data_IF_712917677411
#
_entry.id   IF_712917677411
#
_cell.length_a   1.000
_cell.length_b   1.000
_cell.length_c   1.000
_cell.angle_alpha   90.00
_cell.angle_beta   90.00
_cell.angle_gamma   90.00
#
_symmetry.space_group_name_H-M   'P 1'
#
loop_
_entity.id
_entity.type
_entity.pdbx_description
1 polymer ?
#
# COMPACT_ATOMS: atom_id res chain seq x y z
N UNK A 1 -49.05 17.14 0.31
CA UNK A 1 -49.22 15.15 0.82
C UNK A 1 -48.06 14.74 -0.09
N UNK A 2 -47.60 15.67 -1.30
CA UNK A 2 -46.23 14.79 -1.81
C UNK A 2 -44.83 14.89 -0.74
N UNK A 3 -44.25 15.82 -0.54
CA UNK A 3 -43.30 16.12 -0.05
C UNK A 3 -43.17 15.23 1.30
N UNK A 4 -44.95 15.40 2.39
CA UNK A 4 -44.66 14.70 3.40
C UNK A 4 -44.18 13.10 3.38
N UNK A 5 -44.52 12.60 1.56
CA UNK A 5 -44.35 11.12 1.80
C UNK A 5 -43.05 10.86 1.10
N UNK A 6 -42.20 12.04 0.49
CA UNK A 6 -40.71 12.07 0.26
C UNK A 6 -39.97 12.24 1.16
N UNK A 7 -40.29 12.73 2.55
CA UNK A 7 -39.48 12.64 3.33
C UNK A 7 -39.25 11.44 4.39
N UNK A 8 -40.56 10.99 4.46
CA UNK A 8 -40.62 9.65 5.07
C UNK A 8 -39.81 8.55 4.42
N UNK A 9 -39.96 8.19 3.12
CA UNK A 9 -39.67 7.64 2.08
C UNK A 9 -37.75 7.67 2.06
N UNK A 10 -36.87 9.08 2.29
CA UNK A 10 -35.74 8.76 2.48
C UNK A 10 -35.05 8.97 3.81
N UNK A 11 -35.97 9.02 5.05
CA UNK A 11 -35.96 8.22 5.90
C UNK A 11 -35.90 6.46 5.77
N UNK A 12 -36.44 6.36 5.83
CA UNK A 12 -36.71 4.62 5.47
C UNK A 12 -35.16 4.06 4.61
N UNK A 13 -34.78 5.06 3.75
CA UNK A 13 -34.36 4.32 2.46
C UNK A 13 -32.67 4.51 3.67
N UNK A 14 -32.43 5.84 4.14
CA UNK A 14 -31.37 5.73 5.31
C UNK A 14 -31.23 4.61 6.28
N UNK A 15 -32.34 4.46 6.46
CA UNK A 15 -31.94 3.38 7.47
C UNK A 15 -32.43 1.96 6.82
N UNK A 16 -32.52 1.92 5.54
CA UNK A 16 -32.01 0.80 5.08
C UNK A 16 -30.81 0.14 4.66
N UNK A 17 -30.26 1.65 4.04
CA UNK A 17 -28.53 1.71 4.21
C UNK A 17 -27.87 1.89 5.16
N UNK A 18 -27.84 2.02 6.19
CA UNK A 18 -27.45 1.83 7.50
C UNK A 18 -27.63 -0.03 7.78
N UNK A 19 -28.78 0.02 7.68
CA UNK A 19 -28.38 -1.11 8.58
C UNK A 19 -27.69 -2.41 7.44
N UNK A 20 -27.33 -2.24 6.10
CA UNK A 20 -26.67 -2.82 5.16
C UNK A 20 -25.11 -2.79 5.50
N UNK A 21 -24.65 -1.77 5.84
CA UNK A 21 -23.35 -1.04 6.78
C UNK A 21 -23.20 -2.01 7.73
N UNK A 22 -24.16 -2.16 8.60
CA UNK A 22 -24.21 -3.20 10.07
C UNK A 22 -24.34 -4.33 9.56
N UNK A 23 -25.27 -4.97 9.23
CA UNK A 23 -25.18 -6.40 8.52
C UNK A 23 -23.43 -7.02 7.75
N UNK A 24 -23.07 -5.80 6.99
CA UNK A 24 -21.84 -5.98 6.48
C UNK A 24 -21.11 -6.22 7.38
N UNK A 25 -20.62 -5.29 8.15
CA UNK A 25 -19.52 -5.71 9.21
C UNK A 25 -19.87 -6.70 10.76
N UNK A 26 -21.10 -7.16 10.83
CA UNK A 26 -21.27 -8.53 11.31
C UNK A 26 -20.59 -9.51 10.19
N UNK A 27 -20.87 -9.70 9.12
CA UNK A 27 -20.30 -11.04 8.31
C UNK A 27 -18.73 -10.75 8.83
N UNK A 28 -17.99 -9.47 8.54
CA UNK A 28 -16.59 -9.27 8.46
C UNK A 28 -16.03 -9.22 9.96
N UNK A 29 -17.02 -9.77 10.73
CA UNK A 29 -16.69 -9.54 12.12
C UNK A 29 -14.64 -10.31 12.47
N UNK A 30 -14.93 -11.57 11.79
CA UNK A 30 -13.31 -12.06 11.99
C UNK A 30 -12.13 -11.42 11.26
N UNK A 31 -12.65 -10.27 10.18
CA UNK A 31 -11.79 -9.53 9.25
C UNK A 31 -12.36 -8.12 9.14
N UNK A 32 -12.43 -7.22 9.97
CA UNK A 32 -13.06 -5.97 9.99
C UNK A 32 -12.53 -5.05 8.88
N UNK A 33 -10.91 -5.29 8.53
CA UNK A 33 -10.61 -4.50 8.16
C UNK A 33 -11.41 -4.72 6.33
N UNK A 34 -12.02 -5.58 6.04
CA UNK A 34 -12.49 -6.43 4.97
C UNK A 34 -13.87 -5.61 4.14
N UNK A 35 -14.83 -5.04 5.86
CA UNK A 35 -15.72 -4.34 5.82
C UNK A 35 -15.61 -2.77 5.54
N UNK A 36 -13.95 -2.05 6.05
CA UNK A 36 -13.85 -1.09 5.77
C UNK A 36 -13.50 -0.41 4.50
N UNK A 37 -13.70 0.99 4.03
CA UNK A 37 -13.31 1.94 3.13
C UNK A 37 -11.93 1.96 2.99
N UNK A 38 -11.27 1.51 1.45
CA UNK A 38 -10.00 2.01 1.43
C UNK A 38 -9.36 3.77 1.42
N UNK A 39 -8.63 3.97 2.49
CA UNK A 39 -7.94 4.97 2.57
C UNK A 39 -7.64 5.39 0.96
N UNK A 40 -7.39 6.21 0.93
CA UNK A 40 -6.69 6.98 -0.83
C UNK A 40 -5.07 6.81 -0.03
N UNK A 41 -4.91 7.39 1.06
CA UNK A 41 -3.61 7.83 1.60
C UNK A 41 -2.68 6.42 1.48
N UNK A 42 -3.53 5.78 2.31
CA UNK A 42 -2.72 4.19 2.75
C UNK A 42 -2.26 3.71 1.25
N UNK A 43 -3.31 3.60 0.24
CA UNK A 43 -3.32 2.92 -1.25
C UNK A 43 -1.89 3.71 -2.30
N UNK A 44 -1.95 5.06 -2.28
CA UNK A 44 -0.96 5.86 -2.82
C UNK A 44 0.44 5.81 -2.14
N UNK A 45 0.63 5.64 -0.93
CA UNK A 45 1.54 5.26 -0.05
C UNK A 45 2.30 4.23 -0.90
N UNK A 46 1.36 2.91 -0.65
CA UNK A 46 1.63 1.27 -1.70
C UNK A 46 2.30 1.60 -3.09
N UNK A 47 1.66 2.16 -3.92
CA UNK A 47 2.08 2.37 -4.88
C UNK A 47 3.02 3.52 -5.53
N UNK A 48 3.23 4.34 -4.59
CA UNK A 48 3.97 5.26 -5.11
C UNK A 48 3.86 6.06 -6.74
N UNK A 49 2.10 6.71 -6.95
CA UNK A 49 2.36 6.89 -8.36
C UNK A 49 3.39 8.10 -8.77
N UNK A 50 3.85 8.21 -9.91
CA UNK A 50 5.08 9.03 -10.43
C UNK A 50 4.22 10.49 -10.78
N UNK A 51 3.45 10.57 -11.68
CA UNK A 51 2.81 11.83 -12.13
C UNK A 51 1.27 11.93 -11.79
N UNK A 52 0.44 13.41 -11.95
CA UNK A 52 -0.95 13.72 -11.96
C UNK A 52 -1.51 14.18 -12.63
N UNK A 53 -2.54 13.54 -13.77
CA UNK A 53 -2.93 13.99 -14.52
C UNK A 53 -4.70 14.73 -14.78
N UNK A 54 -4.91 15.23 -14.86
CA UNK A 54 -6.57 16.15 -15.10
C UNK A 54 -7.22 15.11 -16.04
N UNK A 55 -7.75 14.46 -16.00
CA UNK A 55 -8.82 13.81 -17.53
C UNK A 55 -9.71 14.30 -17.27
N UNK A 56 -10.57 15.86 -16.77
CA UNK A 56 -11.72 16.47 -17.01
C UNK A 56 -12.84 15.48 -16.28
N UNK A 57 -14.18 15.63 -17.14
CA UNK A 57 -15.64 15.23 -16.51
C UNK A 57 -15.44 13.78 -17.34
N UNK A 58 -16.22 12.83 -17.00
CA UNK A 58 -16.84 11.33 -17.08
C UNK A 58 -17.35 10.85 -16.21
N UNK A 59 -18.40 9.66 -17.36
CA UNK A 59 -18.95 9.03 -16.31
C UNK A 59 -18.60 7.76 -16.04
N UNK A 60 -18.32 7.56 -14.67
CA UNK A 60 -18.01 6.83 -13.87
C UNK A 60 -18.38 5.88 -14.27
N UNK A 61 -18.37 4.02 -13.86
CA UNK A 61 -18.87 2.99 -13.18
C UNK A 61 -18.67 2.72 -11.35
N UNK A 62 -19.68 3.22 -11.18
CA UNK A 62 -19.75 3.19 -9.53
C UNK A 62 -19.22 2.13 -8.79
N UNK A 63 -18.72 1.12 -9.69
CA UNK A 63 -18.57 -0.45 -9.45
C UNK A 63 -16.96 -0.26 -9.04
N UNK A 64 -16.45 0.79 -10.02
CA UNK A 64 -14.76 1.17 -9.93
C UNK A 64 -14.72 2.10 -8.75
N UNK A 65 -15.23 2.53 -7.69
CA UNK A 65 -15.16 3.56 -6.84
C UNK A 65 -15.07 2.33 -5.51
N UNK A 66 -13.94 2.56 -4.79
CA UNK A 66 -13.63 1.60 -3.92
C UNK A 66 -12.71 2.56 -2.73
N UNK A 67 -12.77 3.48 -2.93
CA UNK A 67 -12.06 4.44 -1.52
C UNK A 67 -12.66 5.56 -1.26
N UNK A 68 -11.58 6.18 -0.34
CA UNK A 68 -12.51 7.84 -0.20
C UNK A 68 -10.68 8.37 0.58
N UNK A 69 -10.51 9.76 -0.14
CA UNK A 69 -9.54 10.63 0.92
C UNK A 69 -9.63 11.24 2.15
N UNK A 70 -10.84 11.16 2.36
CA UNK A 70 -10.82 11.39 3.76
C UNK A 70 -12.12 11.12 4.83
N UNK A 71 -13.13 10.27 3.82
CA UNK A 71 -13.93 9.87 4.53
C UNK A 71 -14.75 8.14 4.44
N UNK A 72 -13.06 7.42 4.60
CA UNK A 72 -13.25 6.16 4.39
C UNK A 72 -13.59 5.38 6.02
N UNK A 73 -14.10 5.95 7.31
CA UNK A 73 -14.22 5.65 8.42
C UNK A 73 -15.77 5.95 8.84
N UNK A 74 -16.33 6.65 7.85
CA UNK A 74 -18.09 6.72 7.71
C UNK A 74 -18.65 6.24 7.34
N UNK A 75 -17.84 5.48 6.52
CA UNK A 75 -18.59 4.61 5.36
C UNK A 75 -18.12 3.19 5.09
N UNK A 76 -18.97 1.95 5.08
CA UNK A 76 -18.49 1.02 4.83
C UNK A 76 -16.99 0.47 3.37
N UNK A 77 -16.98 -0.74 2.90
CA UNK A 77 -16.23 -1.00 2.12
C UNK A 77 -17.73 -1.11 0.65
N UNK A 78 -18.61 -0.56 0.54
CA UNK A 78 -19.80 -0.39 0.19
C UNK A 78 -20.22 1.16 -0.35
N UNK A 79 -19.89 1.75 0.52
CA UNK A 79 -20.28 2.91 0.36
C UNK A 79 -21.44 3.52 1.30
N UNK A 80 -21.30 2.28 1.90
CA UNK A 80 -23.11 2.24 3.15
C UNK A 80 -22.93 3.12 4.44
N UNK A 81 -23.43 4.21 5.05
CA UNK A 81 -23.60 4.87 6.27
C UNK A 81 -23.12 4.39 7.06
N UNK A 82 -22.73 4.21 7.89
CA UNK A 82 -21.79 3.51 9.55
C UNK A 82 -22.65 4.48 10.60
N UNK A 83 -22.98 5.65 10.42
CA UNK A 83 -23.18 6.80 11.57
C UNK A 83 -24.51 8.14 11.35
N UNK A 84 -25.49 7.79 12.28
CA UNK A 84 -26.45 8.71 11.84
C UNK A 84 -26.28 9.89 11.53
N UNK A 85 -25.19 10.84 12.06
CA UNK A 85 -24.71 11.92 11.98
C UNK A 85 -24.38 12.19 10.26
N UNK A 86 -24.69 11.35 9.77
CA UNK A 86 -24.57 11.15 7.88
C UNK A 86 -25.74 11.19 7.14
N UNK A 87 -26.72 11.07 8.41
CA UNK A 87 -28.50 11.10 8.15
C UNK A 87 -29.41 12.31 7.60
N UNK A 88 -28.91 13.57 7.40
CA UNK A 88 -29.72 14.28 7.08
C UNK A 88 -28.96 15.16 5.78
N UNK A 89 -27.58 15.11 5.82
CA UNK A 89 -26.63 15.12 4.38
C UNK A 89 -27.45 14.62 3.37
N UNK A 90 -27.40 12.84 3.85
CA UNK A 90 -28.03 12.21 2.96
C UNK A 90 -29.26 12.00 2.09
N UNK A 91 -30.15 11.97 3.10
CA UNK A 91 -31.67 12.22 2.95
C UNK A 91 -31.62 13.44 2.06
N UNK A 92 -31.33 14.20 1.95
CA UNK A 92 -30.87 15.78 1.24
C UNK A 92 -30.68 15.11 -0.28
N UNK A 93 -29.70 14.41 -0.49
CA UNK A 93 -28.97 14.14 -1.28
C UNK A 93 -30.25 12.98 -2.01
N UNK A 94 -30.67 12.00 -1.49
CA UNK A 94 -31.39 11.17 -1.58
C UNK A 94 -32.88 11.80 -2.02
N UNK A 95 -33.25 12.98 -1.40
CA UNK A 95 -34.26 13.91 -1.71
C UNK A 95 -34.67 14.44 -3.33
N UNK A 96 -33.31 15.30 -3.39
CA UNK A 96 -32.99 15.59 -4.71
C UNK A 96 -32.82 14.37 -5.70
N UNK A 97 -32.48 13.24 -5.49
CA UNK A 97 -32.76 12.07 -6.57
C UNK A 97 -33.94 11.74 -6.71
N UNK A 98 -34.78 11.97 -6.19
CA UNK A 98 -36.17 11.00 -6.21
C UNK A 98 -37.07 12.34 -7.02
N UNK A 99 -36.48 13.87 -6.57
CA UNK A 99 -36.70 15.01 -7.07
C UNK A 99 -36.54 15.41 -8.88
N UNK A 100 -35.63 14.44 -9.39
CA UNK A 100 -35.04 14.76 -10.82
C UNK A 100 -34.12 15.84 -10.68
N UNK A 101 -33.90 16.29 -9.50
CA UNK A 101 -32.67 17.50 -9.55
C UNK A 101 -31.45 17.21 -10.04
N UNK A 102 -31.06 18.03 -11.06
CA UNK A 102 -29.50 17.65 -11.54
C UNK A 102 -28.19 18.17 -9.97
N UNK A 103 -28.04 16.82 -9.65
CA UNK A 103 -26.75 17.10 -8.68
C UNK A 103 -25.00 17.73 -9.39
N UNK A 104 -24.60 18.20 -8.42
CA UNK A 104 -23.09 18.27 -9.28
C UNK A 104 -21.97 17.04 -9.08
N UNK A 105 -21.87 16.84 -10.17
CA UNK A 105 -20.27 15.84 -10.43
C UNK A 105 -19.94 15.47 -9.47
N UNK A 106 -19.27 14.40 -8.91
CA UNK A 106 -18.33 14.40 -7.83
C UNK A 106 -17.04 14.50 -8.29
N UNK A 107 -16.11 14.55 -7.16
CA UNK A 107 -14.69 14.22 -7.71
C UNK A 107 -14.13 13.29 -7.14
N UNK A 108 -13.08 12.46 -8.23
CA UNK A 108 -12.63 11.60 -7.92
C UNK A 108 -10.83 11.03 -7.99
N UNK A 109 -10.00 10.98 -7.70
CA UNK A 109 -8.91 10.38 -8.11
C UNK A 109 -8.92 8.88 -8.47
N UNK A 110 -7.86 8.73 -10.03
CA UNK A 110 -7.94 7.07 -10.28
C UNK A 110 -6.83 6.69 -10.25
N UNK A 111 -6.38 5.21 -9.60
CA UNK A 111 -5.02 5.17 -9.03
C UNK A 111 -5.06 3.59 -9.63
N UNK A 112 -4.47 3.09 -11.04
CA UNK A 112 -4.39 1.86 -10.89
C UNK A 112 -5.72 1.05 -11.68
N UNK A 113 -6.99 1.86 -12.25
CA UNK A 113 -7.89 1.40 -12.51
C UNK A 113 -9.09 1.53 -11.77
N UNK A 114 -8.85 2.04 -10.53
CA UNK A 114 -10.04 2.16 -9.31
C UNK A 114 -10.12 3.31 -8.71
N UNK A 115 -10.72 3.87 -8.28
CA UNK A 115 -11.23 5.43 -8.08
C UNK A 115 -11.41 5.54 -6.34
N UNK A 116 -11.06 6.98 -6.13
CA UNK A 116 -10.95 7.01 -4.76
C UNK A 116 -12.19 8.64 -4.99
N UNK A 117 -12.92 8.91 -4.06
CA UNK A 117 -13.95 9.67 -3.40
C UNK A 117 -12.78 10.82 -2.70
N UNK A 118 -12.53 12.00 -3.22
CA UNK A 118 -12.05 13.18 -3.23
C UNK A 118 -13.66 13.77 -2.45
N UNK A 119 -14.72 14.32 -3.52
CA UNK A 119 -15.68 15.42 -2.82
C UNK A 119 -16.83 13.96 -3.25
N UNK A 120 -17.74 14.22 -2.57
CA UNK A 120 -19.35 13.68 -3.17
C UNK A 120 -19.46 12.11 -2.42
N UNK A 121 -18.92 11.86 -1.08
CA UNK A 121 -18.74 10.37 -0.67
C UNK A 121 -20.36 10.39 -0.31
N UNK A 122 -21.32 11.31 0.12
CA UNK A 122 -22.69 10.66 0.06
C UNK A 122 -23.48 10.76 -1.02
N UNK A 123 -23.16 11.52 -1.90
CA UNK A 123 -23.27 10.97 -3.59
C UNK A 123 -23.50 9.82 -4.24
N UNK A 124 -22.04 9.24 -3.86
CA UNK A 124 -21.61 7.70 -4.17
C UNK A 124 -22.49 7.03 -3.40
N UNK A 125 -22.87 7.33 -1.89
CA UNK A 125 -23.46 6.44 -1.06
C UNK A 125 -25.14 6.21 -1.77
N UNK A 126 -25.49 7.03 -1.85
CA UNK A 126 -26.84 7.54 -2.37
C UNK A 126 -27.19 6.37 -3.76
N UNK A 127 -26.13 6.57 -4.69
CA UNK A 127 -25.90 5.81 -5.86
C UNK A 127 -26.20 4.37 -5.84
N UNK A 128 -25.29 4.12 -4.75
CA UNK A 128 -25.19 2.95 -4.63
C UNK A 128 -25.79 2.31 -3.93
N UNK A 129 -26.69 2.87 -2.72
CA UNK A 129 -28.15 2.14 -2.63
C UNK A 129 -28.86 2.33 -3.48
N UNK A 130 -29.18 3.12 -4.07
CA UNK A 130 -30.10 2.90 -4.89
C UNK A 130 -30.14 2.25 -6.49
N UNK A 131 -28.98 1.51 -6.59
CA UNK A 131 -28.06 0.97 -7.65
C UNK A 131 -28.10 1.42 -9.02
N UNK A 132 -27.50 2.72 -9.24
CA UNK A 132 -26.91 3.42 -10.27
C UNK A 132 -25.82 2.66 -10.16
N UNK A 133 -25.62 2.53 -11.42
CA UNK A 133 -24.44 1.86 -12.30
C UNK A 133 -23.26 3.26 -12.84
N UNK A 134 -23.82 4.00 -13.43
CA UNK A 134 -22.61 4.95 -13.83
C UNK A 134 -23.07 6.68 -12.94
N UNK A 135 -21.90 7.62 -12.31
CA UNK A 135 -22.00 8.44 -12.09
C UNK A 135 -20.78 9.71 -12.61
N UNK A 136 -21.44 10.90 -13.16
CA UNK A 136 -20.32 12.18 -13.53
C UNK A 136 -19.70 12.22 -12.14
N UNK A 137 -17.79 12.18 -13.11
CA UNK A 137 -17.09 12.85 -12.15
C UNK A 137 -16.00 13.68 -12.69
N UNK A 138 -15.56 14.46 -12.04
CA UNK A 138 -14.35 15.41 -12.16
C UNK A 138 -13.28 14.76 -11.83
N UNK A 139 -12.51 13.97 -12.86
CA UNK A 139 -11.16 12.53 -12.54
C UNK A 139 -10.15 13.47 -12.86
N UNK A 140 -8.75 13.25 -11.68
CA UNK A 140 -7.10 13.18 -11.40
C UNK A 140 -6.90 11.56 -11.69
N UNK A 141 -6.04 11.50 -12.48
CA UNK A 141 -5.63 9.79 -12.84
C UNK A 141 -3.86 10.10 -12.13
N UNK A 142 -3.62 8.99 -11.09
CA UNK A 142 -2.30 9.23 -10.76
C UNK A 142 -1.92 8.03 -11.20
N UNK A 143 -1.27 8.43 -12.41
CA UNK A 143 -0.45 6.81 -12.99
C UNK A 143 0.35 5.98 -12.82
N UNK A 144 -0.16 4.94 -12.97
CA UNK A 144 0.48 3.75 -12.09
C UNK A 144 0.80 2.76 -13.31
N UNK A 145 1.75 1.85 -13.21
CA UNK A 145 1.93 0.25 -13.75
C UNK A 145 1.31 -0.32 -13.59
N UNK A 146 1.04 -0.70 -12.21
CA UNK A 146 0.16 -2.00 -11.88
C UNK A 146 -1.30 -1.75 -11.99
N UNK A 147 -2.04 -2.19 -12.33
CA UNK A 147 -3.82 -2.54 -12.68
C UNK A 147 -3.76 -3.39 -11.13
N UNK A 148 -4.97 -2.77 -10.13
CA UNK A 148 -5.68 -3.30 -9.13
C UNK A 148 -6.94 -4.05 -9.31
N UNK A 149 -7.24 -4.98 -8.93
CA UNK A 149 -8.52 -5.48 -9.27
C UNK A 149 -9.92 -4.40 -8.01
N UNK A 150 -10.59 -4.50 -9.02
CA UNK A 150 -11.39 -3.97 -7.76
C UNK A 150 -12.61 -4.47 -7.10
N UNK A 151 -13.48 -3.95 -5.81
CA UNK A 151 -13.55 -4.80 -5.11
C UNK A 151 -12.83 -5.75 -3.90
N UNK A 152 -11.40 -5.61 -4.22
CA UNK A 152 -10.56 -6.38 -3.68
C UNK A 152 -10.51 -5.16 -2.12
N UNK A 153 -9.92 -5.90 -1.09
CA UNK A 153 -9.34 -5.02 0.43
C UNK A 153 -8.11 -4.60 -0.05
N UNK A 154 -7.66 -3.62 1.25
CA UNK A 154 -6.19 -2.79 0.96
C UNK A 154 -4.99 -4.17 0.88
N UNK A 155 -5.81 -5.29 1.86
CA UNK A 155 -4.78 -6.58 2.22
C UNK A 155 -4.57 -7.27 0.62
N UNK A 156 -5.17 -7.31 0.01
CA UNK A 156 -5.36 -8.21 -1.37
C UNK A 156 -4.65 -7.54 -2.08
N UNK A 157 -4.83 -5.82 -2.35
CA UNK A 157 -4.31 -5.00 -3.37
C UNK A 157 -2.67 -4.60 -2.60
N UNK A 158 -2.31 -5.13 -1.77
CA UNK A 158 -0.87 -5.01 -1.44
C UNK A 158 -0.56 -6.23 -1.60
N UNK A 159 -0.97 -7.60 -1.75
CA UNK A 159 -0.71 -8.74 -2.42
C UNK A 159 -0.07 -8.39 -3.36
N UNK A 160 -1.30 -7.97 -4.55
CA UNK A 160 -1.22 -7.25 -6.10
C UNK A 160 0.52 -6.31 -6.46
N UNK A 161 0.49 -5.65 -5.27
CA UNK A 161 1.78 -4.64 -5.32
C UNK A 161 3.26 -5.62 -5.16
N UNK A 162 2.95 -6.54 -4.19
CA UNK A 162 4.24 -7.12 -4.29
C UNK A 162 4.35 -8.22 -5.29
N UNK A 163 3.59 -8.51 -6.24
CA UNK A 163 3.69 -9.72 -6.63
C UNK A 163 3.77 -9.10 -8.06
N UNK A 164 3.26 -7.95 -8.27
CA UNK A 164 4.08 -6.96 -9.46
C UNK A 164 5.53 -6.42 -9.39
N UNK A 165 5.53 -5.98 -7.98
CA UNK A 165 7.30 -5.44 -7.85
C UNK A 165 8.34 -7.00 -7.88
N UNK A 166 7.75 -8.39 -7.35
CA UNK A 166 8.36 -9.89 -7.49
C UNK A 166 8.54 -9.86 -8.89
N UNK A 167 7.69 -9.62 -9.99
CA UNK A 167 7.96 -9.72 -11.48
C UNK A 167 8.47 -8.76 -12.25
N UNK A 168 8.59 -7.72 -11.88
CA UNK A 168 9.37 -6.74 -12.80
C UNK A 168 11.01 -6.76 -12.60
N UNK A 169 11.44 -6.85 -10.98
CA UNK A 169 12.39 -7.10 -10.77
C UNK A 169 13.13 -8.62 -11.08
N UNK A 170 12.41 -9.71 -10.90
CA UNK A 170 12.80 -10.73 -11.64
C UNK A 170 12.71 -10.61 -12.94
N UNK A 171 11.87 -9.90 -13.84
CA UNK A 171 12.44 -9.64 -15.23
C UNK A 171 12.86 -8.62 -16.13
N UNK A 172 13.48 -7.61 -14.68
CA UNK A 172 14.73 -6.59 -15.38
C UNK A 172 15.93 -6.93 -14.96
N UNK A 173 16.25 -8.13 -14.00
CA UNK A 173 16.94 -8.30 -13.36
C UNK A 173 17.85 -8.98 -13.94
N UNK A 174 17.16 -10.54 -13.90
CA UNK A 174 17.39 -12.25 -14.50
C UNK A 174 18.05 -12.58 -13.30
N UNK A 175 17.53 -11.87 -12.15
CA UNK A 175 17.95 -12.68 -10.57
C UNK A 175 17.71 -14.03 -10.30
N UNK A 176 16.42 -14.77 -11.01
CA UNK A 176 16.14 -16.11 -10.92
C UNK A 176 17.24 -16.59 -12.03
N UNK A 177 17.38 -16.66 -12.56
CA UNK A 177 17.80 -17.07 -13.74
C UNK A 177 19.80 -17.35 -13.57
N UNK A 178 20.45 -15.91 -12.70
CA UNK A 178 21.21 -15.36 -12.47
C UNK A 178 22.30 -16.38 -11.62
N UNK A 179 20.94 -16.28 -10.60
CA UNK A 179 21.43 -17.14 -8.94
C UNK A 179 20.75 -18.66 -8.76
N UNK A 180 19.50 -19.51 -9.81
CA UNK A 180 19.05 -20.38 -9.45
C UNK A 180 17.73 -19.72 -8.01
N UNK A 181 17.60 -19.37 -7.47
CA UNK A 181 16.65 -18.85 -6.45
C UNK A 181 15.17 -17.58 -7.14
N UNK A 182 14.50 -18.83 -6.88
CA UNK A 182 12.97 -17.87 -7.57
C UNK A 182 12.22 -17.51 -5.83
N UNK A 183 12.58 -18.28 -5.42
CA UNK A 183 11.99 -17.45 -3.54
C UNK A 183 12.55 -16.43 -2.89
N UNK A 184 12.89 -15.52 -3.58
CA UNK A 184 12.85 -13.98 -3.27
C UNK A 184 11.88 -13.73 -2.85
N UNK A 185 10.94 -13.99 -1.57
CA UNK A 185 9.91 -13.44 -1.08
C UNK A 185 9.88 -12.29 -0.10
N UNK A 186 8.74 -11.64 -0.25
CA UNK A 186 8.55 -9.98 1.03
C UNK A 186 7.01 -10.37 1.49
N UNK A 187 6.77 -9.99 2.31
CA UNK A 187 5.25 -9.87 2.77
C UNK A 187 5.32 -7.98 2.90
N UNK A 188 6.17 -7.41 2.56
CA UNK A 188 5.78 -6.12 2.70
C UNK A 188 6.19 -5.47 1.16
N UNK A 189 5.81 -4.19 0.49
CA UNK A 189 5.59 -3.52 -0.93
C UNK A 189 7.45 -2.92 -0.21
N UNK A 190 8.08 -2.73 -1.54
CA UNK A 190 9.00 -1.78 -1.53
C UNK A 190 10.16 -2.37 -1.11
N UNK A 191 10.21 -3.72 -0.92
CA UNK A 191 11.52 -4.39 -0.85
C UNK A 191 12.51 -5.13 -1.65
N UNK A 192 11.85 -5.21 -2.99
CA UNK A 192 12.78 -5.27 -4.35
C UNK A 192 13.91 -4.18 -4.21
N UNK A 193 13.03 -2.96 -3.98
CA UNK A 193 13.84 -1.46 -4.76
C UNK A 193 14.76 -1.56 -3.67
N UNK A 194 14.56 -2.03 -2.46
CA UNK A 194 15.91 -2.73 -1.59
C UNK A 194 16.55 -3.27 -1.78
N UNK A 195 16.72 -4.35 -2.15
CA UNK A 195 17.72 -5.64 -2.67
C UNK A 195 18.36 -4.51 -3.84
N UNK A 196 17.75 -4.15 -4.69
CA UNK A 196 18.49 -4.01 -6.17
C UNK A 196 19.04 -2.77 -5.33
N UNK A 197 18.99 -1.70 -4.88
CA UNK A 197 19.91 -0.92 -4.12
C UNK A 197 21.36 -1.34 -3.95
N UNK A 198 21.05 -2.39 -2.69
CA UNK A 198 21.69 -3.09 -2.16
C UNK A 198 22.65 -3.98 -2.64
N UNK A 199 22.37 -4.69 -4.03
CA UNK A 199 23.71 -5.33 -5.18
C UNK A 199 24.01 -4.32 -6.04
N UNK A 200 23.57 -2.94 -6.10
CA UNK A 200 24.24 -1.90 -6.17
C UNK A 200 25.63 -1.36 -6.11
N UNK A 201 25.00 -1.29 -4.77
CA UNK A 201 26.12 -0.84 -3.56
C UNK A 201 27.05 -2.24 -3.38
N UNK A 202 26.85 -2.89 -3.26
CA UNK A 202 27.90 -4.41 -3.10
C UNK A 202 28.47 -4.30 -4.78
N UNK A 203 28.42 -3.84 -5.82
CA UNK A 203 28.97 -4.12 -7.13
C UNK A 203 29.92 -2.63 -6.81
N UNK A 204 29.53 -1.79 -6.55
CA UNK A 204 30.24 -0.51 -6.21
C UNK A 204 31.38 -0.90 -5.58
N UNK A 205 31.38 -1.68 -4.34
CA UNK A 205 32.48 -1.97 -3.40
C UNK A 205 33.41 -2.93 -4.06
N UNK A 206 32.62 -3.88 -4.67
CA UNK A 206 33.61 -4.74 -5.45
C UNK A 206 34.18 -3.98 -6.89
N UNK A 207 33.99 -3.21 -7.30
CA UNK A 207 34.93 -2.40 -8.34
C UNK A 207 35.67 -1.27 -7.91
N UNK A 208 35.88 -1.17 -6.66
CA UNK A 208 36.49 0.11 -6.36
C UNK A 208 38.27 -0.04 -6.59
N UNK A 209 38.20 -1.85 -6.55
CA UNK A 209 40.12 -1.99 -6.55
C UNK A 209 39.79 -2.64 -7.63
N UNK A 210 39.40 -1.86 -8.50
CA UNK A 210 39.14 -3.21 -10.00
C UNK A 210 39.61 -1.80 -11.49
N UNK A 211 40.25 -2.45 -12.18
CA UNK A 211 40.70 -1.21 -13.68
C UNK A 211 39.48 -1.51 -14.48
N UNK A 212 38.79 -2.87 -14.40
CA UNK A 212 37.52 -2.79 -15.36
C UNK A 212 36.14 -3.03 -14.46
N UNK A 213 35.22 -2.69 -14.89
CA UNK A 213 33.81 -2.57 -14.03
C UNK A 213 33.05 -4.15 -14.55
N UNK A 214 33.16 -4.67 -13.35
CA UNK A 214 31.93 -5.83 -13.29
C UNK A 214 30.78 -6.04 -14.07
N UNK A 215 30.39 -6.93 -14.81
CA UNK A 215 28.86 -6.70 -14.94
C UNK A 215 28.33 -6.74 -13.82
N UNK A 216 26.63 -6.79 -14.42
CA UNK A 216 25.85 -6.64 -13.11
C UNK A 216 25.50 -8.26 -12.49
N UNK A 217 25.30 -9.17 -13.49
CA UNK A 217 24.85 -10.59 -13.45
C UNK A 217 26.01 -11.15 -12.21
N UNK A 218 27.63 -10.72 -12.50
CA UNK A 218 28.23 -11.14 -11.49
C UNK A 218 28.41 -10.51 -10.25
N UNK A 219 27.96 -9.22 -10.46
CA UNK A 219 27.94 -8.52 -9.26
C UNK A 219 26.94 -8.93 -8.04
N UNK A 220 25.22 -9.52 -8.58
CA UNK A 220 23.98 -10.03 -7.86
C UNK A 220 24.59 -11.77 -7.69
N UNK A 221 25.13 -12.28 -8.27
CA UNK A 221 25.70 -13.90 -8.02
C UNK A 221 26.48 -13.31 -6.75
N UNK A 222 27.65 -12.22 -6.98
CA UNK A 222 28.52 -12.49 -6.18
C UNK A 222 28.01 -12.17 -4.39
N UNK A 223 26.66 -10.93 -4.64
CA UNK A 223 25.99 -10.01 -3.61
C UNK A 223 25.05 -11.53 -2.52
N UNK A 224 24.74 -12.44 -3.87
CA UNK A 224 23.86 -13.42 -3.36
C UNK A 224 24.55 -14.92 -2.61
N UNK A 225 25.50 -14.56 -3.33
CA UNK A 225 26.53 -16.07 -2.26
C UNK A 225 27.88 -15.18 -1.49
N UNK A 226 28.01 -14.64 -1.33
CA UNK A 226 28.69 -13.73 -0.01
C UNK A 226 27.93 -12.79 0.56
N UNK A 227 26.62 -12.21 0.63
CA UNK A 227 26.07 -11.55 1.30
C UNK A 227 24.61 -12.34 2.17
N UNK A 228 23.88 -12.49 0.93
CA UNK A 228 22.32 -12.94 0.94
C UNK A 228 21.96 -13.91 1.61
N UNK A 229 22.77 -15.03 1.01
CA UNK A 229 23.25 -16.46 1.61
C UNK A 229 23.56 -16.71 3.06
N UNK A 230 24.97 -16.05 3.36
CA UNK A 230 25.28 -16.04 4.57
C UNK A 230 24.46 -15.52 5.72
N UNK A 231 23.86 -14.75 5.68
CA UNK A 231 22.66 -13.71 6.88
C UNK A 231 22.06 -14.83 6.97
N UNK A 232 21.31 -14.91 5.52
CA UNK A 232 19.98 -16.21 5.52
C UNK A 232 20.01 -17.59 6.49
N UNK A 233 21.42 -18.11 6.19
CA UNK A 233 21.36 -18.90 7.25
C UNK A 233 21.96 -18.49 8.83
N UNK A 234 22.68 -17.32 8.91
CA UNK A 234 22.10 -16.68 10.51
C UNK A 234 20.81 -16.87 11.19
N UNK A 235 20.25 -16.65 10.28
CA UNK A 235 18.62 -16.34 10.27
C UNK A 235 17.87 -17.43 11.13
N UNK A 236 18.38 -19.02 10.00
CA UNK A 236 17.77 -20.18 10.17
C UNK A 236 18.76 -21.07 10.99
N UNK A 237 19.68 -20.66 11.04
CA UNK A 237 20.58 -21.01 12.62
C UNK A 237 20.17 -21.07 14.18
N UNK A 238 19.50 -19.95 14.02
CA UNK A 238 19.59 -18.89 15.53
C UNK A 238 18.15 -19.10 15.84
N UNK A 239 16.92 -19.64 14.76
CA UNK A 239 15.91 -19.96 14.89
C UNK A 239 15.04 -18.55 14.83
N UNK A 240 15.68 -17.81 14.19
CA UNK A 240 14.84 -16.00 14.61
C UNK A 240 13.55 -16.15 14.30
N UNK A 241 13.00 -16.54 13.25
CA UNK A 241 11.84 -16.76 12.59
C UNK A 241 10.61 -16.93 13.46
N UNK A 242 10.74 -18.01 14.48
CA UNK A 242 10.08 -17.90 15.43
C UNK A 242 9.56 -17.21 16.22
N UNK A 243 9.92 -15.77 16.18
CA UNK A 243 9.52 -14.55 16.55
C UNK A 243 8.79 -13.84 15.76
N UNK A 244 8.94 -14.10 14.51
CA UNK A 244 8.45 -13.64 13.35
C UNK A 244 7.11 -14.21 12.08
N UNK A 245 6.14 -14.36 13.05
CA UNK A 245 4.93 -14.73 12.19
C UNK A 245 4.37 -13.83 11.31
N UNK A 246 4.28 -14.62 10.03
CA UNK A 246 3.82 -14.04 8.92
C UNK A 246 4.18 -13.19 8.22
N UNK A 247 5.87 -13.44 8.71
CA UNK A 247 7.33 -12.59 7.77
C UNK A 247 7.76 -13.64 6.88
N UNK A 248 8.92 -13.25 5.98
CA UNK A 248 9.80 -13.64 5.06
C UNK A 248 11.34 -13.69 5.97
N UNK A 249 11.90 -14.93 5.55
CA UNK A 249 13.73 -14.80 5.74
C UNK A 249 13.77 -13.23 5.24
N UNK A 250 13.77 -13.14 3.84
CA UNK A 250 14.05 -11.59 3.22
C UNK A 250 13.59 -10.23 3.78
N UNK A 251 12.51 -10.46 4.18
CA UNK A 251 12.05 -9.03 5.30
C UNK A 251 12.88 -9.05 6.43
N UNK A 252 13.22 -10.43 7.43
CA UNK A 252 14.41 -10.20 8.07
C UNK A 252 15.87 -9.57 7.67
N UNK A 253 16.07 -10.00 6.14
CA UNK A 253 17.44 -9.47 5.77
C UNK A 253 17.19 -8.50 5.68
N UNK A 254 16.29 -7.67 4.75
CA UNK A 254 16.14 -6.14 4.44
C UNK A 254 16.39 -5.21 6.18
N UNK A 255 15.53 -5.64 7.02
CA UNK A 255 15.28 -4.86 8.59
C UNK A 255 16.93 -5.09 9.22
N UNK A 256 17.32 -6.14 9.42
CA UNK A 256 18.80 -6.39 9.68
C UNK A 256 19.64 -5.33 8.97
N UNK A 257 19.73 -5.12 7.84
CA UNK A 257 20.55 -3.79 6.95
C UNK A 257 20.01 -2.95 7.07
N UNK A 258 19.23 -2.37 7.56
CA UNK A 258 18.49 -1.42 8.03
C UNK A 258 19.06 -1.02 9.25
N UNK A 259 18.71 -1.36 9.77
CA UNK A 259 18.94 -1.14 11.34
C UNK A 259 20.54 -1.24 11.39
N UNK A 260 21.44 -2.22 10.77
CA UNK A 260 22.84 -2.03 10.51
C UNK A 260 23.54 -0.34 10.12
N UNK A 261 22.64 -0.14 8.97
CA UNK A 261 23.07 1.65 8.56
C UNK A 261 22.57 2.57 9.79
N UNK A 262 21.51 1.86 10.45
CA UNK A 262 21.30 2.77 11.72
C UNK A 262 22.24 2.97 12.56
N UNK A 263 22.80 1.45 13.25
CA UNK A 263 24.29 1.49 13.97
C UNK A 263 25.73 2.40 13.36
N UNK A 264 25.71 1.83 12.77
CA UNK A 264 26.92 2.43 11.65
C UNK A 264 26.77 3.95 11.78
N UNK A 265 25.40 4.67 11.30
CA UNK A 265 25.53 6.16 11.42
C UNK A 265 25.65 6.53 12.67
N UNK A 266 25.54 5.56 14.17
CA UNK A 266 25.62 5.79 16.04
C UNK A 266 26.99 5.91 15.74
N UNK A 267 27.40 4.76 15.38
CA UNK A 267 28.77 4.08 15.98
C UNK A 267 29.96 3.76 15.42
N UNK A 268 29.70 4.10 14.33
CA UNK A 268 31.28 4.35 13.25
C UNK A 268 30.81 2.80 12.48
N UNK A 269 31.74 3.05 11.41
CA UNK A 269 32.13 1.87 10.64
C UNK A 269 32.57 0.40 11.09
N UNK A 270 33.40 0.74 11.98
CA UNK A 270 34.03 -0.82 12.59
C UNK A 270 33.33 -1.60 14.18
N UNK A 271 31.69 -0.98 13.72
CA UNK A 271 30.71 -1.71 14.86
C UNK A 271 30.47 -3.18 14.40
N UNK A 272 31.44 -4.17 15.08
CA UNK A 272 31.47 -5.93 15.31
C UNK A 272 30.24 -6.10 14.51
N UNK A 273 30.26 -7.28 13.28
CA UNK A 273 28.96 -7.81 12.94
C UNK A 273 28.27 -8.55 14.30
N UNK A 274 28.94 -9.56 14.84
CA UNK A 274 28.55 -10.18 15.73
C UNK A 274 27.57 -9.50 17.18
N UNK A 275 28.07 -8.42 17.24
CA UNK A 275 27.41 -7.69 18.37
C UNK A 275 26.53 -6.61 17.86
N UNK A 276 26.53 -6.46 16.25
CA UNK A 276 25.27 -5.61 15.62
C UNK A 276 23.82 -6.98 16.00
N UNK A 277 24.42 -8.53 15.71
CA UNK A 277 23.07 -9.12 15.74
C UNK A 277 22.74 -9.63 16.69
N UNK A 278 23.75 -9.76 17.74
CA UNK A 278 23.31 -9.61 19.17
C UNK A 278 22.18 -8.33 20.20
N UNK A 279 22.85 -7.36 19.25
CA UNK A 279 22.26 -5.94 19.73
C UNK A 279 20.67 -6.33 19.25
N UNK A 280 20.40 -6.38 17.55
CA UNK A 280 19.38 -6.62 16.83
C UNK A 280 18.83 -7.68 17.84
N UNK A 281 19.03 -8.62 17.74
CA UNK A 281 18.16 -9.89 18.76
C UNK A 281 17.43 -9.45 20.01
N UNK A 282 18.67 -8.49 21.19
CA UNK A 282 18.02 -7.73 22.03
C UNK A 282 17.37 -6.91 22.35
N UNK A 283 17.12 -6.04 20.95
CA UNK A 283 16.39 -5.19 20.34
C UNK A 283 15.02 -5.30 20.48
N UNK A 284 14.79 -6.64 19.65
CA UNK A 284 13.65 -7.38 18.66
C UNK A 284 13.04 -8.61 19.02
N UNK A 285 13.83 -8.98 20.36
CA UNK A 285 13.26 -9.87 20.68
C UNK A 285 12.22 -10.19 21.99
N UNK A 286 11.90 -8.58 22.42
CA UNK A 286 11.37 -7.92 22.88
C UNK A 286 9.81 -7.25 22.28
N UNK A 287 9.02 -8.26 22.16
CA UNK A 287 7.58 -8.47 21.49
C UNK A 287 7.36 -6.71 21.42
N UNK A 288 7.21 -5.42 22.35
CA UNK A 288 6.60 -4.26 22.53
C UNK A 288 7.67 -3.09 21.46
N UNK A 289 9.11 -3.59 21.97
CA UNK A 289 10.02 -2.41 20.65
C UNK A 289 9.96 -3.08 19.53
N UNK A 290 9.44 -4.13 19.22
CA UNK A 290 9.52 -4.56 17.70
C UNK A 290 8.05 -3.32 16.76
N UNK A 291 7.12 -3.22 17.70
CA UNK A 291 5.73 -2.67 16.86
C UNK A 291 6.51 -0.77 16.48
N UNK A 292 7.05 -0.33 17.74
CA UNK A 292 7.53 1.34 17.44
C UNK A 292 8.55 1.97 16.48
N UNK A 293 9.48 0.85 16.41
CA UNK A 293 10.96 0.74 15.38
C UNK A 293 10.64 0.42 14.16
N UNK A 294 9.49 -0.85 13.82
CA UNK A 294 8.68 -0.99 12.86
C UNK A 294 7.97 0.17 12.23
N UNK A 295 6.90 0.97 13.25
CA UNK A 295 6.25 2.14 12.11
C UNK A 295 6.96 3.56 11.84
N UNK A 296 8.14 3.78 13.07
CA UNK A 296 9.22 4.46 12.63
C UNK A 296 10.02 4.60 11.19
N UNK A 297 10.55 3.15 10.70
CA UNK A 297 10.68 2.44 9.61
C UNK A 297 10.04 2.37 8.40
N UNK A 298 9.02 2.13 8.48
CA UNK A 298 7.64 2.89 7.45
C UNK A 298 7.67 3.89 6.87
N UNK A 299 7.90 4.97 8.17
CA UNK A 299 7.63 6.38 7.95
C UNK A 299 9.19 6.63 6.88
N UNK A 300 10.25 6.64 7.43
CA UNK A 300 11.22 6.75 7.13
C UNK A 300 11.62 6.70 5.77
N UNK A 301 11.00 5.73 4.87
CA UNK A 301 11.09 5.42 3.64
C UNK A 301 10.53 6.56 2.57
N UNK A 302 9.88 7.99 3.31
CA UNK A 302 9.63 8.83 2.78
C UNK A 302 10.49 9.74 2.55
N UNK A 303 11.77 9.87 3.33
CA UNK A 303 12.57 11.17 3.59
C UNK A 303 13.75 10.69 2.49
N UNK A 304 14.21 9.85 2.25
CA UNK A 304 15.64 9.42 1.58
C UNK A 304 16.28 8.74 0.55
N UNK A 305 14.90 7.88 -0.18
CA UNK A 305 14.47 7.29 -1.38
C UNK A 305 14.64 9.04 -2.08
N UNK A 306 14.26 10.34 -2.16
CA UNK A 306 13.83 10.95 -2.63
C UNK A 306 15.81 11.89 -2.97
N UNK A 307 16.41 11.88 -1.60
CA UNK A 307 17.71 12.45 -2.12
C UNK A 307 18.76 12.01 -2.82
N UNK A 308 18.84 10.13 -2.89
CA UNK A 308 19.74 9.84 -3.64
C UNK A 308 19.61 9.83 -4.89
N UNK A 309 18.55 9.33 -5.60
CA UNK A 309 18.10 10.15 -6.95
C UNK A 309 18.44 11.33 -7.49
N UNK A 310 18.90 12.74 -6.99
CA UNK A 310 19.36 13.77 -7.25
C UNK A 310 20.69 13.90 -7.26
N UNK A 311 21.73 13.06 -6.90
CA UNK A 311 23.20 12.80 -6.69
C UNK A 311 24.00 12.39 -7.39
N UNK A 312 22.90 10.69 -8.08
CA UNK A 312 23.19 10.11 -9.19
C UNK A 312 22.98 10.62 -10.67
N UNK A 313 22.46 11.62 -11.02
CA UNK A 313 22.06 12.15 -12.11
C UNK A 313 23.11 13.44 -12.62
N UNK A 314 23.65 13.72 -11.56
CA UNK A 314 24.33 14.81 -11.54
C UNK A 314 26.10 14.59 -11.18
N UNK A 315 26.48 13.24 -11.63
CA UNK A 315 27.59 12.86 -12.05
C UNK A 315 27.69 11.72 -13.31
#
# INVERSE_FOLDING_TARGET
>A
MSEQMTSAQTEDDFTKARHKALFNEVQHFLNPDEATLISFSDIKKLIRPKNEVYMGMQTVPVNLIVGSEGRYQDFDNRFFPKSMHLKSRWEHIDMAHLQDISLPSISLYELGGVYFVRDGNHRVSVARSRGVEFIDAEVVSLQSEIKLHPGDSLQKMTKQVIEYEKRVFYGETGFGDVTDFWCLDFSVPGQYDVIYNHILTHKYYINMNKTEEIGMDKAMMSWFTSVYTPVIKTIENHKIMRSFRNRTKSDLYVWMIKYWDEIKLKFGEDYPIEDMANSFMNKFAARSSFRSFFWRLRNEIEGRLLRKKQHLRDK
#
